data_IF_412855099539
#
_entry.id   IF_412855099539
#
_cell.length_a   1.000
_cell.length_b   1.000
_cell.length_c   1.000
_cell.angle_alpha   90.00
_cell.angle_beta   90.00
_cell.angle_gamma   90.00
#
_symmetry.space_group_name_H-M   'P 1'
#
loop_
_entity.id
_entity.type
_entity.pdbx_description
1 polymer ?
#
# COMPACT_ATOMS: atom_id res chain seq x y z
N UNK A 1 4.62 17.08 -29.33
CA UNK A 1 5.53 17.75 -30.34
C UNK A 1 6.48 18.67 -29.86
N UNK A 2 7.72 18.64 -30.58
CA UNK A 2 8.99 19.34 -30.33
C UNK A 2 8.76 20.81 -30.56
N UNK A 3 8.98 21.68 -30.48
CA UNK A 3 9.49 22.86 -31.43
C UNK A 3 10.50 23.52 -30.78
N UNK A 4 11.92 24.26 -31.58
CA UNK A 4 13.24 24.21 -31.24
C UNK A 4 12.82 25.55 -31.67
N UNK A 5 13.35 27.04 -30.58
CA UNK A 5 13.08 27.89 -31.30
C UNK A 5 14.89 28.52 -31.23
N UNK A 6 15.55 30.03 -31.62
CA UNK A 6 16.50 30.01 -31.86
C UNK A 6 16.57 31.46 -31.37
N UNK A 7 16.41 32.01 -29.98
CA UNK A 7 16.36 33.64 -29.91
C UNK A 7 18.05 33.93 -29.32
N UNK A 8 18.91 34.74 -30.07
CA UNK A 8 19.98 35.48 -29.54
C UNK A 8 21.00 34.49 -29.05
N UNK A 9 20.97 33.53 -29.84
CA UNK A 9 22.44 31.98 -30.09
C UNK A 9 21.48 31.34 -28.93
N UNK A 10 20.36 31.14 -27.97
CA UNK A 10 20.04 29.92 -27.10
C UNK A 10 19.36 29.38 -28.10
N UNK A 11 19.63 28.28 -27.87
CA UNK A 11 18.32 27.33 -27.84
C UNK A 11 17.33 26.84 -26.72
N UNK A 12 16.17 27.29 -27.60
CA UNK A 12 14.97 26.81 -26.58
C UNK A 12 14.30 25.93 -26.96
N UNK A 13 14.23 24.74 -26.60
CA UNK A 13 13.22 23.50 -26.58
C UNK A 13 12.37 23.54 -25.37
N UNK A 14 11.41 23.92 -26.81
CA UNK A 14 9.64 23.87 -26.03
C UNK A 14 9.13 22.33 -25.96
N UNK A 15 9.34 21.27 -25.13
CA UNK A 15 8.63 19.73 -25.34
C UNK A 15 6.52 20.25 -24.30
N UNK A 16 5.96 20.33 -26.07
CA UNK A 16 4.77 20.72 -25.27
C UNK A 16 4.26 18.99 -25.14
N UNK A 17 4.31 18.47 -24.15
CA UNK A 17 3.73 17.47 -23.47
C UNK A 17 1.81 17.24 -24.11
N UNK A 18 1.94 17.01 -25.46
CA UNK A 18 0.43 17.28 -25.41
C UNK A 18 -0.15 15.96 -24.26
N UNK A 19 -0.09 16.14 -23.54
CA UNK A 19 -1.41 15.09 -22.53
C UNK A 19 -2.45 14.43 -23.43
N UNK A 20 -2.35 13.33 -23.72
CA UNK A 20 -3.02 12.62 -24.87
C UNK A 20 -4.27 12.36 -24.16
N UNK A 21 -4.96 12.96 -23.56
CA UNK A 21 -6.21 12.93 -23.56
C UNK A 21 -7.10 11.38 -23.94
N UNK A 22 -7.39 10.49 -23.70
CA UNK A 22 -8.24 10.08 -24.05
C UNK A 22 -9.71 10.42 -24.06
N UNK A 23 -10.90 10.10 -25.35
CA UNK A 23 -11.83 10.80 -24.99
C UNK A 23 -12.61 10.22 -24.23
N UNK A 24 -14.13 11.38 -23.44
CA UNK A 24 -14.51 10.55 -22.62
C UNK A 24 -15.30 9.23 -23.01
N UNK A 25 -16.04 8.89 -24.13
CA UNK A 25 -16.25 7.74 -24.32
C UNK A 25 -15.13 6.10 -24.90
N UNK A 26 -13.91 7.11 -25.47
CA UNK A 26 -13.04 5.85 -25.56
C UNK A 26 -12.81 5.55 -23.89
N UNK A 27 -12.77 6.55 -22.96
CA UNK A 27 -12.02 5.75 -21.56
C UNK A 27 -13.12 5.45 -20.86
N UNK A 28 -14.25 5.46 -20.77
CA UNK A 28 -15.71 4.58 -20.60
C UNK A 28 -15.54 2.77 -21.23
N UNK A 29 -15.29 3.22 -22.70
CA UNK A 29 -14.83 1.76 -23.26
C UNK A 29 -13.90 1.38 -22.53
N UNK A 30 -13.08 1.77 -22.53
CA UNK A 30 -11.59 1.27 -21.86
C UNK A 30 -11.52 0.84 -20.36
N UNK A 31 -12.48 1.23 -19.47
CA UNK A 31 -12.82 1.05 -18.31
C UNK A 31 -13.79 -0.20 -17.96
N UNK A 32 -14.99 -0.29 -18.94
CA UNK A 32 -15.68 -1.44 -18.97
C UNK A 32 -15.63 -2.45 -19.85
N UNK A 33 -14.12 -2.35 -20.37
CA UNK A 33 -13.73 -3.31 -21.25
C UNK A 33 -12.75 -4.63 -19.96
N UNK A 34 -12.42 -3.61 -18.73
CA UNK A 34 -11.73 -4.64 -17.74
C UNK A 34 -10.21 -4.20 -17.96
N UNK A 35 -9.33 -3.33 -19.12
CA UNK A 35 -8.18 -2.92 -19.54
C UNK A 35 -8.03 -1.73 -18.49
N UNK A 36 -8.50 -1.26 -17.56
CA UNK A 36 -7.65 -0.50 -16.61
C UNK A 36 -7.06 -1.35 -15.97
N UNK A 37 -5.65 -0.38 -14.90
CA UNK A 37 -4.63 -1.09 -14.02
C UNK A 37 -5.28 -0.09 -12.97
N UNK A 38 -5.44 -0.89 -11.76
CA UNK A 38 -5.63 -0.33 -10.56
C UNK A 38 -4.13 -0.32 -9.72
N UNK A 39 -3.36 1.05 -8.84
CA UNK A 39 -2.70 1.23 -7.96
C UNK A 39 -3.18 1.42 -6.50
N UNK A 40 -3.15 0.92 -5.79
CA UNK A 40 -3.58 1.43 -4.17
C UNK A 40 -2.11 1.56 -3.39
N UNK A 41 -2.14 2.48 -2.64
CA UNK A 41 -0.84 2.96 -1.78
C UNK A 41 -1.65 2.93 -0.33
N UNK A 42 -0.98 2.24 0.47
CA UNK A 42 -1.59 2.35 2.21
C UNK A 42 -0.50 3.32 2.62
N UNK A 43 -0.46 4.31 2.32
CA UNK A 43 0.36 5.38 3.26
C UNK A 43 0.06 5.19 4.94
N UNK A 44 0.44 6.69 5.20
CA UNK A 44 0.79 6.27 7.12
C UNK A 44 -0.56 7.02 7.47
N UNK A 45 -0.83 7.94 6.62
CA UNK A 45 -2.17 8.59 7.04
C UNK A 45 -3.39 8.75 6.03
N UNK A 46 -2.87 8.10 4.77
CA UNK A 46 -4.37 7.52 4.07
C UNK A 46 -3.37 6.09 3.34
N UNK A 47 -5.03 6.01 2.86
CA UNK A 47 -5.35 5.06 1.86
C UNK A 47 -5.52 5.78 0.41
N UNK A 48 -5.08 5.08 -0.93
CA UNK A 48 -5.05 5.80 -2.29
C UNK A 48 -5.46 4.74 -3.38
N UNK A 49 -6.24 5.10 -4.02
CA UNK A 49 -6.42 4.25 -5.04
C UNK A 49 -6.53 5.05 -6.37
N UNK A 50 -5.68 4.70 -7.49
CA UNK A 50 -5.58 5.24 -8.66
C UNK A 50 -5.63 4.25 -9.65
N UNK A 51 -6.66 4.62 -10.36
CA UNK A 51 -7.04 4.06 -11.76
C UNK A 51 -6.12 4.86 -12.93
N UNK A 52 -5.78 3.67 -13.84
CA UNK A 52 -4.58 4.48 -14.80
C UNK A 52 -5.06 3.76 -16.75
N UNK A 53 -4.82 3.68 -17.35
CA UNK A 53 -5.02 3.66 -18.74
C UNK A 53 -3.68 2.89 -18.92
N UNK A 54 -3.42 2.60 -20.01
CA UNK A 54 -2.50 2.13 -20.88
C UNK A 54 -1.33 2.87 -21.02
N UNK A 55 -1.34 4.21 -21.17
CA UNK A 55 -0.38 5.13 -21.38
C UNK A 55 0.14 5.76 -19.49
N UNK A 56 0.01 4.76 -18.71
CA UNK A 56 -0.07 5.35 -17.32
C UNK A 56 -0.85 6.76 -16.78
N UNK A 57 -1.40 7.24 -17.40
CA UNK A 57 -2.53 8.40 -16.92
C UNK A 57 -3.26 8.10 -16.14
N UNK A 58 -3.14 8.86 -15.23
CA UNK A 58 -4.77 8.56 -14.15
C UNK A 58 -5.65 9.33 -14.64
N UNK A 59 -6.68 8.35 -14.66
CA UNK A 59 -8.34 8.46 -15.26
C UNK A 59 -9.12 8.43 -13.62
N UNK A 60 -8.93 7.73 -12.68
CA UNK A 60 -9.86 8.27 -11.90
C UNK A 60 -9.19 7.79 -10.18
N UNK A 61 -9.34 8.21 -9.24
CA UNK A 61 -8.89 8.00 -8.25
C UNK A 61 -9.39 8.19 -6.69
N UNK A 62 -9.11 7.45 -5.90
CA UNK A 62 -10.21 7.52 -4.69
C UNK A 62 -9.15 7.72 -2.95
N UNK A 63 -9.54 8.07 -2.45
CA UNK A 63 -8.86 7.84 -0.95
C UNK A 63 -9.93 7.75 -0.09
N UNK A 64 -8.87 6.88 1.14
CA UNK A 64 -9.83 7.01 2.84
C UNK A 64 -8.62 7.59 3.95
N UNK A 65 -9.16 8.13 4.25
CA UNK A 65 -8.17 8.91 5.75
C UNK A 65 -8.01 7.82 6.77
N UNK A 66 -7.13 7.38 7.02
CA UNK A 66 -7.21 6.76 8.69
C UNK A 66 -5.72 7.33 9.27
N UNK A 67 -6.13 6.40 10.48
CA UNK A 67 -4.97 6.92 11.55
C UNK A 67 -4.51 5.81 11.85
N UNK A 68 -2.82 6.07 12.39
CA UNK A 68 -2.20 4.77 13.50
C UNK A 68 -2.23 5.23 14.80
N UNK A 69 -2.91 4.85 15.84
CA UNK A 69 -3.15 4.79 17.01
C UNK A 69 -2.25 4.66 18.45
N UNK A 70 -2.52 5.24 19.42
CA UNK A 70 -1.61 4.44 20.33
C UNK A 70 -2.74 3.98 20.90
N UNK A 71 -2.13 2.88 21.57
CA UNK A 71 -3.18 1.84 22.02
C UNK A 71 -2.20 0.79 22.97
N UNK A 72 -2.33 1.12 24.44
CA UNK A 72 -1.82 -0.04 24.92
C UNK A 72 -0.22 0.60 25.08
N UNK A 73 0.21 1.48 24.59
CA UNK A 73 1.88 2.00 24.05
C UNK A 73 2.21 1.52 22.80
N UNK A 74 1.79 0.95 22.30
CA UNK A 74 1.92 0.31 20.70
C UNK A 74 1.13 0.81 19.60
N UNK A 75 1.81 1.91 19.22
CA UNK A 75 1.70 2.61 17.88
C UNK A 75 0.91 0.96 16.77
N UNK A 76 -0.34 1.20 16.10
CA UNK A 76 -0.95 0.20 15.39
C UNK A 76 -2.25 0.60 14.63
N UNK A 77 -2.55 -0.01 13.92
CA UNK A 77 -4.05 -0.01 13.02
C UNK A 77 -4.20 -1.21 13.27
N UNK A 78 -5.24 -1.58 13.07
CA UNK A 78 -6.32 -3.24 13.12
C UNK A 78 -6.55 -3.77 11.89
N UNK A 79 -7.01 -5.06 11.53
CA UNK A 79 -6.86 -5.59 10.60
C UNK A 79 -8.48 -5.11 9.79
N UNK A 80 -9.44 -4.53 10.49
CA UNK A 80 -10.91 -3.97 10.25
C UNK A 80 -10.46 -2.47 9.47
N UNK A 81 -9.31 -1.66 10.19
CA UNK A 81 -8.80 -0.69 9.89
C UNK A 81 -8.40 -0.54 8.13
N UNK A 82 -7.42 -1.66 7.88
CA UNK A 82 -7.23 -2.03 6.39
C UNK A 82 -7.60 -2.26 5.95
N UNK A 83 -8.75 -3.42 6.21
CA UNK A 83 -9.73 -3.83 4.78
C UNK A 83 -11.23 -2.93 4.60
N UNK A 84 -11.45 -2.27 6.09
CA UNK A 84 -12.50 -1.14 5.60
C UNK A 84 -12.20 0.32 5.12
N UNK A 85 -10.81 -0.10 5.42
CA UNK A 85 -10.03 1.68 4.44
C UNK A 85 -9.82 1.45 2.87
N UNK A 86 -9.07 -0.12 2.50
CA UNK A 86 -9.24 -0.13 1.22
C UNK A 86 -10.55 -0.40 0.42
N UNK A 87 -11.73 -0.71 1.20
CA UNK A 87 -13.14 -0.75 0.72
C UNK A 87 -13.67 0.38 0.76
N UNK A 88 -13.36 1.84 1.53
CA UNK A 88 -13.71 3.07 1.43
C UNK A 88 -13.35 3.65 0.15
N UNK A 89 -11.56 3.23 0.03
CA UNK A 89 -11.01 4.34 -1.09
C UNK A 89 -11.16 3.46 -2.56
N UNK A 90 -12.08 2.01 -2.32
CA UNK A 90 -12.08 1.60 -4.01
C UNK A 90 -13.04 1.90 -4.10
N UNK A 91 -14.18 2.16 -3.43
CA UNK A 91 -15.71 2.85 -3.82
C UNK A 91 -15.25 4.63 -4.26
N UNK A 92 -15.00 5.25 -3.39
CA UNK A 92 -14.64 6.58 -3.44
C UNK A 92 -14.08 6.70 -5.03
N UNK A 93 -13.13 6.04 -5.55
CA UNK A 93 -12.40 6.00 -6.63
C UNK A 93 -13.52 5.40 -7.74
N UNK A 94 -14.52 4.75 -7.34
CA UNK A 94 -15.43 4.04 -8.29
C UNK A 94 -16.37 5.09 -8.59
N UNK A 95 -16.74 5.93 -7.58
CA UNK A 95 -17.52 7.12 -7.84
C UNK A 95 -17.04 7.99 -8.84
N UNK A 96 -15.75 8.56 -8.63
CA UNK A 96 -14.68 9.74 -9.02
C UNK A 96 -15.10 8.79 -10.87
N UNK A 97 -14.72 7.74 -11.73
CA UNK A 97 -15.32 6.67 -12.27
C UNK A 97 -16.69 6.92 -12.83
N UNK A 98 -17.61 6.88 -12.09
CA UNK A 98 -18.81 7.09 -12.60
C UNK A 98 -19.34 8.64 -12.75
N UNK A 99 -18.67 9.36 -12.03
CA UNK A 99 -19.07 11.01 -11.97
C UNK A 99 -18.31 11.15 -13.58
N UNK A 100 -17.14 11.01 -13.87
CA UNK A 100 -16.30 11.72 -14.79
C UNK A 100 -16.61 11.25 -15.90
N UNK A 101 -17.49 9.51 -15.96
CA UNK A 101 -17.18 8.56 -17.30
C UNK A 101 -18.68 7.85 -17.42
N UNK A 102 -19.94 7.91 -16.71
CA UNK A 102 -20.54 6.91 -16.47
C UNK A 102 -20.57 6.08 -16.64
N UNK A 103 -18.98 5.32 -16.16
CA UNK A 103 -18.65 3.89 -16.49
C UNK A 103 -18.56 3.07 -14.90
N UNK A 104 -18.67 1.88 -14.90
CA UNK A 104 -18.62 0.94 -13.90
C UNK A 104 -17.66 0.20 -13.85
N UNK A 105 -16.87 0.27 -12.87
CA UNK A 105 -15.54 -0.82 -12.71
C UNK A 105 -16.09 -2.25 -12.23
N UNK A 106 -16.10 -3.39 -12.64
CA UNK A 106 -16.18 -4.35 -12.76
C UNK A 106 -15.22 -5.55 -13.15
N UNK A 107 -14.57 -5.25 -13.96
CA UNK A 107 -12.77 -5.79 -14.07
C UNK A 107 -11.91 -4.62 -14.21
N UNK A 108 -10.47 -5.48 -13.37
CA UNK A 108 -9.57 -5.00 -14.27
C UNK A 108 -8.39 -5.69 -14.65
N UNK A 109 -7.04 -5.76 -15.15
CA UNK A 109 -6.29 -5.72 -15.85
C UNK A 109 -5.46 -6.47 -14.99
N UNK A 110 -4.69 -5.16 -13.91
CA UNK A 110 -4.08 -5.59 -13.09
C UNK A 110 -4.25 -4.89 -11.66
N UNK A 111 -3.46 -4.99 -10.16
CA UNK A 111 -3.61 -4.43 -9.61
C UNK A 111 -2.10 -4.49 -9.00
N UNK A 112 -1.84 -3.28 -8.56
CA UNK A 112 -0.75 -2.74 -7.76
C UNK A 112 -0.77 -2.63 -6.78
N UNK A 113 0.16 -2.76 -5.56
CA UNK A 113 -0.29 -3.12 -4.03
C UNK A 113 1.48 -2.21 -3.63
N UNK A 114 1.33 -0.91 -2.99
CA UNK A 114 2.37 -0.44 -2.16
C UNK A 114 1.63 -0.12 -0.76
N UNK A 115 2.92 -0.77 0.25
CA UNK A 115 2.30 -0.52 1.17
C UNK A 115 3.29 -0.52 2.37
N UNK A 116 3.63 0.10 3.40
CA UNK A 116 4.62 -0.12 4.59
C UNK A 116 5.01 -1.56 4.86
N UNK A 117 6.69 -0.85 4.53
CA UNK A 117 7.24 -2.53 4.39
C UNK A 117 7.92 -2.51 5.66
N UNK A 118 8.23 -1.76 6.56
CA UNK A 118 8.46 -2.05 7.95
C UNK A 118 6.93 -2.52 9.30
N UNK A 119 7.97 -2.73 10.17
CA UNK A 119 6.77 -3.42 10.84
C UNK A 119 6.71 -4.76 11.33
N UNK A 120 5.92 -5.29 12.04
CA UNK A 120 5.69 -6.33 12.88
C UNK A 120 3.88 -7.07 12.40
N UNK A 121 4.03 -8.05 11.97
CA UNK A 121 2.87 -8.67 12.22
C UNK A 121 3.30 -10.00 11.75
N UNK A 122 2.67 -10.97 12.79
CA UNK A 122 2.38 -12.02 13.43
C UNK A 122 1.65 -12.57 13.55
N UNK A 123 1.47 -14.04 13.17
CA UNK A 123 0.29 -14.80 12.62
C UNK A 123 0.59 -16.23 13.01
N UNK A 124 -0.33 -17.10 13.84
CA UNK A 124 -0.53 -18.32 13.63
C UNK A 124 -0.81 -18.89 12.77
N UNK A 125 -1.02 -20.56 13.28
CA UNK A 125 -1.11 -21.36 11.88
C UNK A 125 -2.78 -20.93 11.31
N UNK A 126 -3.68 -20.39 11.81
CA UNK A 126 -5.06 -20.34 11.67
C UNK A 126 -5.27 -18.82 10.88
N UNK A 127 -4.16 -18.01 10.67
CA UNK A 127 -3.91 -17.03 9.85
C UNK A 127 -4.56 -16.16 11.13
N UNK A 128 -4.31 -16.39 12.35
CA UNK A 128 -5.09 -15.01 13.14
C UNK A 128 -3.86 -14.23 13.99
N UNK A 129 -3.99 -12.75 13.79
CA UNK A 129 -2.88 -12.24 14.10
C UNK A 129 -2.28 -12.48 15.83
N UNK A 130 -1.64 -12.80 16.24
CA UNK A 130 -1.33 -12.95 17.64
C UNK A 130 -0.94 -11.82 18.56
N UNK A 131 -0.51 -10.87 18.05
CA UNK A 131 -0.68 -9.34 18.65
C UNK A 131 -0.55 -8.27 17.55
N UNK A 132 -0.60 -7.05 18.62
CA UNK A 132 -1.55 -5.72 17.56
C UNK A 132 -0.47 -5.30 16.71
N UNK A 133 -0.92 -4.99 15.47
CA UNK A 133 -0.07 -4.36 14.26
C UNK A 133 1.23 -3.44 14.93
N UNK A 134 2.59 -3.75 15.07
CA UNK A 134 3.29 -3.19 15.83
C UNK A 134 4.03 -2.11 14.23
N UNK A 135 3.73 -1.00 14.20
CA UNK A 135 3.83 -0.32 12.68
C UNK A 135 5.55 0.22 13.05
N UNK A 136 5.91 1.21 12.58
CA UNK A 136 7.22 1.42 12.25
C UNK A 136 7.59 2.58 12.88
N UNK A 137 6.21 3.26 13.62
CA UNK A 137 6.24 4.20 14.52
C UNK A 137 6.96 4.05 15.63
N UNK A 138 7.05 2.86 16.13
CA UNK A 138 7.01 1.96 17.65
C UNK A 138 8.83 2.31 17.65
N UNK A 139 9.20 2.71 18.32
CA UNK A 139 10.51 3.07 19.24
C UNK A 139 10.77 1.98 20.44
N UNK A 140 10.35 0.76 20.45
CA UNK A 140 9.91 -0.15 21.30
C UNK A 140 11.32 -1.40 21.24
N UNK A 141 12.00 -1.36 20.70
CA UNK A 141 12.53 -1.96 19.99
C UNK A 141 14.21 -1.98 20.29
N UNK A 142 14.63 -0.38 21.04
CA UNK A 142 16.12 0.01 20.65
C UNK A 142 17.51 -0.29 21.36
N UNK A 143 16.25 -1.90 22.41
CA UNK A 143 17.74 -2.24 22.99
C UNK A 143 17.82 -3.73 22.15
N UNK A 144 16.84 -4.02 21.16
CA UNK A 144 16.84 -5.18 20.44
C UNK A 144 17.69 -5.30 19.26
N UNK A 145 17.40 -4.01 18.96
CA UNK A 145 18.10 -3.12 17.34
C UNK A 145 19.66 -2.96 17.62
N UNK A 146 19.76 -2.52 18.71
CA UNK A 146 21.16 -2.28 19.02
C UNK A 146 21.71 -3.44 19.26
N UNK A 147 21.55 -4.62 20.07
CA UNK A 147 21.80 -6.15 20.13
C UNK A 147 22.22 -6.62 18.65
N UNK A 148 21.27 -6.71 18.15
CA UNK A 148 21.20 -7.48 16.96
C UNK A 148 22.36 -6.73 15.70
N UNK A 149 22.33 -5.30 15.86
CA UNK A 149 23.29 -4.26 15.01
C UNK A 149 24.67 -5.06 15.22
N UNK A 150 24.86 -4.83 16.86
CA UNK A 150 26.82 -5.27 17.05
C UNK A 150 26.56 -6.79 16.55
N UNK A 151 25.79 -7.88 16.88
CA UNK A 151 25.67 -9.56 16.56
C UNK A 151 26.03 -9.38 15.21
N UNK A 152 25.91 -8.71 14.41
CA UNK A 152 25.82 -8.36 12.65
C UNK A 152 26.45 -8.05 12.22
N UNK A 153 27.14 -7.25 12.82
CA UNK A 153 27.66 -6.06 12.57
C UNK A 153 27.37 -5.14 11.23
N UNK A 154 26.59 -4.79 11.21
CA UNK A 154 24.98 -4.47 10.13
C UNK A 154 24.28 -3.66 11.16
N UNK A 155 23.82 -2.59 10.76
CA UNK A 155 23.08 -1.36 11.18
C UNK A 155 21.41 -1.98 10.93
N UNK A 156 21.08 -2.56 12.13
CA UNK A 156 19.27 -2.91 12.24
C UNK A 156 18.34 -2.16 13.12
N UNK A 157 17.87 -1.35 12.18
CA UNK A 157 16.78 -0.22 12.48
C UNK A 157 15.88 -0.81 13.07
N UNK A 158 15.52 0.17 14.34
CA UNK A 158 14.13 -0.22 15.50
C UNK A 158 12.84 -0.81 14.52
N UNK A 159 12.87 -0.09 13.38
CA UNK A 159 11.23 -0.06 12.95
C UNK A 159 11.10 -1.36 12.00
N UNK A 160 12.47 -2.48 12.01
CA UNK A 160 12.39 -3.85 11.00
C UNK A 160 11.63 -5.14 11.94
N UNK A 161 11.63 -5.87 11.46
CA UNK A 161 10.30 -7.09 11.83
C UNK A 161 11.62 -8.09 12.98
N UNK A 162 12.44 -7.99 12.14
CA UNK A 162 13.50 -8.22 13.34
C UNK A 162 13.26 -7.90 14.50
N UNK A 163 14.27 -6.74 14.65
CA UNK A 163 14.13 -6.19 16.02
C UNK A 163 12.78 -5.92 16.96
N UNK A 164 12.15 -6.29 16.26
CA UNK A 164 10.50 -6.14 16.77
C UNK A 164 10.38 -8.17 17.56
N UNK A 165 10.62 -8.68 16.79
CA UNK A 165 11.01 -10.64 17.47
C UNK A 165 12.17 -10.46 18.24
N UNK A 166 13.21 -9.96 18.24
CA UNK A 166 13.81 -9.75 19.04
C UNK A 166 13.57 -9.85 19.99
N UNK A 167 12.77 -8.37 20.61
CA UNK A 167 12.54 -7.57 21.62
C UNK A 167 11.05 -8.43 21.82
N UNK A 168 10.87 -9.18 21.67
CA UNK A 168 9.45 -10.05 21.98
C UNK A 168 10.04 -11.49 22.54
N UNK A 169 11.50 -11.97 21.87
CA UNK A 169 11.95 -13.36 22.82
C UNK A 169 12.27 -12.77 23.58
N UNK A 170 13.64 -11.65 23.63
CA UNK A 170 14.10 -10.68 24.89
C UNK A 170 12.96 -10.75 26.27
N UNK A 171 12.13 -10.17 25.75
CA UNK A 171 11.33 -10.07 26.86
C UNK A 171 10.35 -11.60 27.25
N UNK A 172 10.54 -12.36 26.51
CA UNK A 172 9.66 -14.02 27.13
C UNK A 172 8.03 -13.37 26.56
N UNK A 173 7.68 -12.72 25.22
CA UNK A 173 6.30 -12.57 25.24
C UNK A 173 5.94 -14.04 24.52
N UNK A 174 4.67 -14.42 25.55
CA UNK A 174 3.64 -15.53 25.08
C UNK A 174 3.90 -15.99 23.23
N UNK A 175 3.46 -15.10 22.88
CA UNK A 175 3.27 -15.19 21.34
C UNK A 175 3.64 -15.63 20.60
N UNK A 176 5.11 -15.58 20.66
CA UNK A 176 6.60 -16.29 20.10
C UNK A 176 6.57 -17.66 19.56
N UNK A 177 5.92 -18.34 20.62
CA UNK A 177 5.76 -19.79 20.74
C UNK A 177 4.92 -19.95 19.22
N UNK A 178 3.62 -19.22 19.06
CA UNK A 178 2.59 -19.75 18.17
C UNK A 178 2.67 -19.01 16.99
N UNK A 179 4.23 -18.48 16.88
CA UNK A 179 4.11 -17.40 15.47
C UNK A 179 4.48 -18.92 14.50
N UNK A 180 3.71 -18.89 13.61
CA UNK A 180 3.53 -19.59 12.50
C UNK A 180 4.17 -19.00 11.04
N UNK A 181 4.29 -17.59 10.77
CA UNK A 181 5.02 -16.67 9.87
C UNK A 181 5.14 -14.90 10.28
N UNK A 182 5.49 -14.58 10.38
CA UNK A 182 5.83 -13.14 10.17
C UNK A 182 5.75 -12.34 8.95
N UNK A 183 5.28 -10.88 8.82
CA UNK A 183 4.88 -10.02 7.91
C UNK A 183 5.14 -8.87 7.84
N UNK A 184 5.18 -8.38 6.97
CA UNK A 184 4.94 -6.85 6.99
C UNK A 184 3.78 -5.81 6.56
N UNK A 185 2.96 -5.18 6.29
CA UNK A 185 1.62 -4.79 5.56
C UNK A 185 1.81 -4.92 4.12
N UNK A 186 2.91 -4.33 3.64
CA UNK A 186 3.30 -4.90 2.26
C UNK A 186 3.48 -6.15 2.15
N UNK A 187 3.77 -7.08 2.47
CA UNK A 187 3.44 -8.59 2.69
C UNK A 187 1.73 -9.21 2.59
N UNK A 188 1.50 -8.54 3.93
CA UNK A 188 -0.27 -9.22 4.34
C UNK A 188 -0.79 -8.69 3.04
N UNK A 189 -1.52 -7.48 2.91
CA UNK A 189 -2.33 -7.02 1.77
C UNK A 189 -2.55 -8.23 0.67
N UNK A 190 -1.28 -8.09 0.14
CA UNK A 190 -1.33 -8.76 -1.37
C UNK A 190 -1.38 -10.61 -0.87
N UNK A 191 -0.79 -10.83 -0.26
CA UNK A 191 -1.47 -12.39 -0.27
C UNK A 191 -2.67 -12.56 0.53
N UNK A 192 -3.29 -11.85 1.32
CA UNK A 192 -4.40 -11.99 2.21
C UNK A 192 -5.59 -11.60 0.59
N UNK A 193 -5.40 -10.99 0.17
CA UNK A 193 -6.16 -10.03 -1.14
C UNK A 193 -6.14 -11.82 -2.26
N UNK A 194 -4.94 -12.42 -2.68
CA UNK A 194 -4.80 -13.10 -3.27
C UNK A 194 -5.63 -14.77 -2.83
N UNK A 195 -5.66 -15.01 -1.88
CA UNK A 195 -5.64 -16.06 -1.27
C UNK A 195 -7.38 -16.00 -0.61
N UNK A 196 -7.89 -15.06 -0.44
CA UNK A 196 -9.26 -15.13 0.39
C UNK A 196 -10.31 -15.32 -0.84
N UNK A 197 -9.83 -14.92 -1.81
CA UNK A 197 -10.98 -15.70 -3.03
C UNK A 197 -10.45 -17.22 -3.26
N UNK A 198 -9.97 -18.07 -2.99
CA UNK A 198 -9.49 -19.24 -2.90
C UNK A 198 -10.36 -20.19 -1.76
N UNK A 199 -11.49 -19.29 -0.95
CA UNK A 199 -11.98 -20.18 0.07
C UNK A 199 -13.40 -19.67 0.26
N UNK A 200 -13.86 -18.59 -0.46
CA UNK A 200 -15.40 -18.42 -0.76
C UNK A 200 -15.91 -18.50 -2.16
N UNK A 201 -15.01 -19.42 -3.00
CA UNK A 201 -16.25 -19.80 -4.40
C UNK A 201 -16.59 -21.53 -3.91
#
# INVERSE_FOLDING_TARGET
LLFKFYINGIIILIIINKEIKMDTVETKNFIESGQAILGIEFGSTRIKAVLINRNHIPIASGAHDWENRLENGIWTYTLDDIWSGVQKCYADMCDDVYKKYGAKVENLSAIGISAMMHGYMAFDKNDELLVPFRTWRNTITADAASRLTELFNFNIPQRWSIAHLYRAILNGEEHVNSINYLTTLAGYVPVSYTHIRAHET
#
